data_IF_343319962869
#
_entry.id   IF_343319962869
#
_cell.length_a   1.000
_cell.length_b   1.000
_cell.length_c   1.000
_cell.angle_alpha   90.00
_cell.angle_beta   90.00
_cell.angle_gamma   90.00
#
_symmetry.space_group_name_H-M   'P 1'
#
loop_
_entity.id
_entity.type
_entity.pdbx_description
1 polymer ?
#
# COMPACT_ATOMS: atom_id res chain seq x y z
N UNK A 1 0.38 -5.79 32.08
CA UNK A 1 -1.02 -5.28 32.00
C UNK A 1 -0.96 -4.31 32.98
N UNK A 2 -0.83 -2.74 32.39
CA UNK A 2 -0.31 -1.73 33.03
C UNK A 2 -1.45 -0.46 32.89
N UNK A 3 -2.33 -0.41 33.95
CA UNK A 3 -3.39 0.64 33.54
C UNK A 3 -2.65 2.21 34.14
N UNK A 4 -2.95 3.05 33.17
CA UNK A 4 -2.65 4.57 33.80
C UNK A 4 -4.04 5.48 33.63
N UNK A 5 -3.84 5.77 35.25
CA UNK A 5 -4.77 6.98 35.60
C UNK A 5 -3.38 7.62 35.10
N UNK A 6 -4.15 8.98 34.60
CA UNK A 6 -3.55 10.02 34.58
C UNK A 6 -4.23 11.33 34.95
N UNK A 7 -4.19 11.99 36.03
CA UNK A 7 -4.76 13.51 36.25
C UNK A 7 -3.88 14.27 35.69
N UNK A 8 -4.74 15.50 35.50
CA UNK A 8 -4.07 16.29 34.36
C UNK A 8 -2.65 17.03 35.20
N UNK A 9 -1.44 17.08 34.35
CA UNK A 9 -0.70 18.59 34.59
C UNK A 9 0.20 18.42 33.15
N UNK A 10 0.13 19.22 32.36
CA UNK A 10 0.61 19.16 30.46
C UNK A 10 1.92 19.05 30.98
N UNK A 11 2.72 18.12 30.95
CA UNK A 11 3.78 17.77 30.20
C UNK A 11 4.31 17.94 28.73
N UNK A 12 4.58 18.98 28.03
CA UNK A 12 4.79 18.66 26.82
C UNK A 12 5.98 17.79 26.66
N UNK A 13 5.31 16.54 26.01
CA UNK A 13 6.49 15.43 26.13
C UNK A 13 7.53 15.69 25.08
N UNK A 14 8.87 15.59 25.10
CA UNK A 14 9.49 15.02 23.94
C UNK A 14 9.59 13.91 22.95
N UNK A 15 8.48 13.27 23.54
CA UNK A 15 7.39 12.11 22.62
C UNK A 15 7.04 12.59 21.89
N UNK A 16 6.67 13.53 21.16
CA UNK A 16 6.66 14.60 20.06
C UNK A 16 7.66 13.69 19.17
N UNK A 17 8.24 13.93 19.39
CA UNK A 17 10.12 14.05 18.12
C UNK A 17 10.62 12.31 18.05
N UNK A 18 10.33 11.17 19.24
CA UNK A 18 10.56 10.16 19.61
C UNK A 18 9.40 9.18 18.54
N UNK A 19 7.90 9.62 18.49
CA UNK A 19 6.67 9.05 18.04
C UNK A 19 7.61 9.50 16.34
N UNK A 20 8.40 10.32 15.75
CA UNK A 20 8.48 10.18 14.33
C UNK A 20 9.72 9.36 13.93
N UNK A 21 10.38 9.26 15.23
CA UNK A 21 11.69 7.98 15.12
C UNK A 21 11.80 6.62 15.21
N UNK A 22 10.96 6.34 15.90
CA UNK A 22 10.26 4.65 15.75
C UNK A 22 9.56 4.31 14.66
N UNK A 23 9.08 4.86 13.63
CA UNK A 23 8.43 4.49 12.75
C UNK A 23 9.00 4.00 11.47
N UNK A 24 10.35 4.69 11.78
CA UNK A 24 11.57 3.85 10.77
C UNK A 24 12.28 2.16 10.56
N UNK A 25 11.62 1.51 11.48
CA UNK A 25 12.73 0.65 11.56
C UNK A 25 11.27 -0.89 11.53
N UNK A 26 10.44 -0.78 10.49
CA UNK A 26 10.14 -1.99 9.83
C UNK A 26 10.02 -1.73 8.54
N UNK A 27 11.42 -1.75 7.95
CA UNK A 27 11.89 -1.92 6.51
C UNK A 27 11.12 -3.17 6.13
N UNK A 28 9.70 -3.34 5.48
CA UNK A 28 9.49 -4.77 5.25
C UNK A 28 10.20 -5.05 3.92
N UNK A 29 10.73 -6.38 4.16
CA UNK A 29 10.85 -6.84 3.09
C UNK A 29 10.61 -6.33 1.92
N UNK A 30 11.36 -6.08 0.98
CA UNK A 30 11.17 -5.46 -0.79
C UNK A 30 10.52 -7.31 -0.95
N UNK A 31 9.07 -7.34 -1.72
CA UNK A 31 8.91 -8.29 -2.10
C UNK A 31 9.31 -9.02 -3.40
N UNK A 32 10.25 -10.18 -2.83
CA UNK A 32 11.19 -11.29 -3.79
C UNK A 32 10.53 -11.73 -4.73
N UNK A 33 9.31 -12.11 -4.69
CA UNK A 33 8.53 -12.87 -5.81
C UNK A 33 6.95 -12.55 -5.71
N UNK A 34 6.51 -12.48 -6.83
CA UNK A 34 5.17 -12.46 -7.54
C UNK A 34 4.35 -13.59 -6.35
N UNK A 35 2.92 -12.89 -5.69
CA UNK A 35 1.99 -13.49 -4.99
C UNK A 35 0.85 -13.60 -4.63
N UNK A 36 -0.47 -13.76 -4.66
CA UNK A 36 -1.70 -13.43 -4.08
C UNK A 36 -0.95 -13.65 -2.60
N UNK A 37 -1.08 -12.07 -1.46
CA UNK A 37 -0.99 -12.35 -0.01
C UNK A 37 -2.22 -11.86 0.58
N UNK A 38 -2.98 -12.03 1.91
CA UNK A 38 -3.95 -12.19 2.60
C UNK A 38 -4.21 -10.29 3.17
N UNK A 39 -3.02 -9.94 3.16
CA UNK A 39 -2.58 -8.78 3.93
C UNK A 39 -1.50 -7.87 2.66
N UNK A 40 -1.62 -6.45 2.97
CA UNK A 40 -1.11 -5.27 2.05
C UNK A 40 -0.78 -4.87 3.13
N UNK A 41 0.92 -4.16 2.90
CA UNK A 41 1.46 -3.57 3.77
C UNK A 41 1.85 -2.28 3.03
N UNK A 42 2.20 -0.85 3.70
CA UNK A 42 2.52 -0.21 3.81
C UNK A 42 4.11 0.02 2.63
N UNK A 43 4.30 0.32 1.53
CA UNK A 43 6.01 0.08 0.78
C UNK A 43 5.26 -1.16 0.02
N UNK A 44 4.51 -1.92 0.17
CA UNK A 44 4.01 -3.02 -0.58
C UNK A 44 3.77 -2.09 -2.50
N UNK A 45 3.95 -3.18 -3.25
CA UNK A 45 3.48 -2.94 -4.91
C UNK A 45 2.46 -4.06 -5.23
N UNK A 46 1.22 -3.15 -5.13
CA UNK A 46 0.37 -4.32 -5.98
C UNK A 46 -0.36 -3.71 -6.82
N UNK A 47 -0.85 -4.97 -7.81
CA UNK A 47 -1.40 -5.11 -8.38
C UNK A 47 -3.14 -4.77 -8.98
N UNK A 48 -3.80 -3.79 -9.35
CA UNK A 48 -5.01 -3.63 -9.40
C UNK A 48 -5.72 -3.87 -10.43
N UNK A 49 -7.60 -4.10 -10.19
CA UNK A 49 -8.09 -4.44 -11.43
C UNK A 49 -7.85 -3.62 -12.35
N UNK A 50 -8.30 -3.19 -13.87
CA UNK A 50 -8.15 -2.35 -14.57
C UNK A 50 -6.56 -1.63 -15.13
N UNK A 51 -5.44 -2.72 -14.91
CA UNK A 51 -4.35 -2.31 -15.51
C UNK A 51 -2.79 -1.47 -14.78
N UNK A 52 -3.76 -1.46 -13.78
CA UNK A 52 -3.28 -0.60 -12.69
C UNK A 52 -2.40 -0.98 -11.28
N UNK A 53 -1.53 -0.21 -11.33
CA UNK A 53 -0.11 -0.35 -10.15
C UNK A 53 -0.17 0.61 -9.05
N UNK A 54 -0.10 0.13 -8.06
CA UNK A 54 -0.15 0.91 -6.76
C UNK A 54 1.49 0.66 -5.64
N UNK A 55 2.03 1.68 -5.67
CA UNK A 55 3.25 1.89 -4.71
C UNK A 55 2.02 2.09 -3.30
N UNK A 56 2.14 1.58 -2.31
CA UNK A 56 0.99 2.05 -1.29
C UNK A 56 1.83 3.05 -0.19
N UNK A 57 1.28 3.94 0.14
CA UNK A 57 2.20 4.80 0.81
C UNK A 57 1.05 4.74 2.03
N UNK A 58 -0.25 4.60 2.14
CA UNK A 58 -1.00 4.57 3.48
C UNK A 58 -2.29 4.07 2.60
N UNK A 59 -3.17 3.80 4.30
CA UNK A 59 -4.52 3.52 3.65
C UNK A 59 -5.53 4.58 4.67
N UNK A 60 -6.52 4.61 3.86
CA UNK A 60 -7.72 5.79 4.15
C UNK A 60 -9.24 4.69 4.45
N UNK A 61 -9.97 4.72 5.91
CA UNK A 61 -11.43 4.40 5.54
C UNK A 61 -12.34 4.59 4.87
N UNK A 62 -13.26 4.07 4.08
CA UNK A 62 -13.93 4.57 3.53
C UNK A 62 -14.87 5.62 3.91
N UNK A 63 -15.41 4.63 5.23
CA UNK A 63 -16.52 5.64 6.23
C UNK A 63 -15.96 5.99 7.50
N UNK A 64 -16.42 7.01 8.12
CA UNK A 64 -16.21 7.44 9.07
C UNK A 64 -15.70 8.51 9.03
N UNK A 65 -16.09 9.62 10.75
CA UNK A 65 -15.99 11.21 10.53
C UNK A 65 -14.33 11.31 10.63
N UNK A 66 -13.57 10.75 10.94
CA UNK A 66 -11.94 10.17 10.77
C UNK A 66 -11.74 8.99 9.62
N UNK A 67 -11.01 9.58 8.18
CA UNK A 67 -10.83 8.46 8.05
C UNK A 67 -9.19 8.33 7.51
N UNK A 68 -8.21 8.83 8.30
CA UNK A 68 -7.34 8.53 8.33
C UNK A 68 -6.98 6.93 9.10
N UNK A 69 -6.54 5.96 8.41
CA UNK A 69 -5.79 4.65 8.97
C UNK A 69 -4.54 4.63 9.28
N UNK A 70 -4.20 4.42 10.66
CA UNK A 70 -2.89 4.23 11.29
C UNK A 70 -2.30 2.99 11.18
N UNK A 71 -2.97 2.29 10.37
CA UNK A 71 -2.03 0.52 10.55
C UNK A 71 -1.43 0.67 9.23
N UNK A 72 0.01 0.20 9.55
CA UNK A 72 0.80 -0.64 8.35
C UNK A 72 1.02 -1.33 7.77
N UNK A 73 -0.20 -2.41 7.87
CA UNK A 73 -0.72 -3.73 7.17
C UNK A 73 -1.97 -3.59 7.46
N UNK A 74 -3.12 -3.72 6.69
CA UNK A 74 -4.45 -4.53 6.36
C UNK A 74 -4.69 -5.50 5.86
N UNK A 75 -5.69 -6.10 6.02
CA UNK A 75 -6.04 -7.58 5.35
C UNK A 75 -6.99 -6.94 4.38
N UNK A 76 -6.65 -7.86 3.36
CA UNK A 76 -7.48 -7.77 1.70
C UNK A 76 -9.05 -8.12 1.91
N UNK A 77 -9.02 -9.52 2.50
CA UNK A 77 -10.29 -9.91 3.27
C UNK A 77 -10.78 -9.18 4.67
N UNK A 78 -12.05 -8.56 4.61
CA UNK A 78 -12.44 -8.58 5.83
C UNK A 78 -12.15 -9.96 6.83
N UNK A 79 -12.07 -10.03 8.05
CA UNK A 79 -12.04 -11.23 8.88
C UNK A 79 -13.42 -11.11 9.19
N UNK A 80 -14.20 -12.62 9.20
CA UNK A 80 -15.39 -13.07 9.67
C UNK A 80 -15.64 -12.25 10.87
N UNK A 81 -16.98 -11.47 10.62
CA UNK A 81 -17.34 -11.33 11.97
C UNK A 81 -17.15 -9.69 12.49
N UNK A 82 -16.61 -8.91 11.27
CA UNK A 82 -16.36 -7.78 11.35
C UNK A 82 -16.40 -6.64 10.10
N UNK A 83 -17.39 -5.37 10.73
CA UNK A 83 -18.20 -4.49 10.12
C UNK A 83 -17.40 -4.04 9.08
N UNK A 84 -17.41 -4.05 8.09
CA UNK A 84 -16.42 -3.46 6.77
C UNK A 84 -16.49 -2.17 6.75
N UNK A 85 -15.29 -1.28 7.50
CA UNK A 85 -15.41 0.34 7.45
C UNK A 85 -15.16 0.37 5.78
N UNK A 86 -14.30 -0.15 4.94
CA UNK A 86 -13.76 0.01 3.99
C UNK A 86 -12.65 0.52 4.02
N UNK A 87 -11.49 -0.24 3.02
CA UNK A 87 -10.11 0.37 2.90
C UNK A 87 -9.85 0.88 1.46
N UNK A 88 -9.67 2.40 1.50
CA UNK A 88 -9.00 2.55 0.35
C UNK A 88 -7.39 2.06 0.46
N UNK A 89 -6.61 1.97 -0.26
CA UNK A 89 -5.42 2.29 -0.76
C UNK A 89 -4.87 3.60 -1.72
N UNK A 90 -3.77 4.03 -0.92
CA UNK A 90 -3.46 5.66 -1.40
C UNK A 90 -2.03 5.30 -1.36
N UNK A 91 -1.65 5.97 -2.30
CA UNK A 91 0.12 5.90 -3.04
C UNK A 91 0.26 6.45 -4.57
N UNK A 92 1.35 6.05 -4.99
CA UNK A 92 1.52 5.93 -6.63
C UNK A 92 0.77 4.85 -6.95
N UNK A 93 -0.38 5.61 -8.29
CA UNK A 93 -0.92 4.78 -9.44
C UNK A 93 -0.12 5.00 -10.30
N UNK A 94 0.55 3.42 -11.41
CA UNK A 94 0.69 3.37 -12.16
C UNK A 94 -0.20 2.76 -13.14
N UNK A 95 -0.55 3.26 -14.13
CA UNK A 95 -0.85 2.77 -15.44
C UNK A 95 -0.34 1.73 -16.29
N UNK A 96 -0.33 0.44 -16.95
CA UNK A 96 0.46 -0.64 -17.40
C UNK A 96 0.59 -0.43 -19.21
N UNK A 97 1.55 -0.05 -19.66
CA UNK A 97 1.35 -0.42 -20.85
C UNK A 97 1.66 -1.87 -21.54
N UNK A 98 1.64 -2.15 -22.47
CA UNK A 98 1.35 -3.48 -23.09
C UNK A 98 3.32 -4.22 -22.90
N UNK A 99 3.88 -2.91 -23.25
CA UNK A 99 5.49 -3.46 -23.00
C UNK A 99 5.87 -3.65 -21.34
N UNK A 100 5.30 -3.57 -20.53
CA UNK A 100 5.23 -3.31 -19.12
C UNK A 100 5.81 -2.36 -18.46
N UNK A 101 6.05 -0.88 -19.18
CA UNK A 101 6.40 0.16 -18.86
C UNK A 101 5.21 1.18 -17.78
N UNK A 102 5.55 1.65 -16.44
CA UNK A 102 4.80 2.14 -15.71
C UNK A 102 4.99 3.30 -15.90
N UNK A 103 3.64 4.48 -16.18
CA UNK A 103 3.27 5.29 -16.44
C UNK A 103 2.25 5.86 -15.41
N UNK A 104 2.96 7.05 -14.59
CA UNK A 104 2.47 7.79 -13.31
C UNK A 104 1.12 8.42 -13.83
N UNK A 105 -0.05 8.00 -13.00
CA UNK A 105 -1.30 8.37 -13.18
C UNK A 105 -1.39 9.84 -12.25
N UNK A 106 -1.06 11.05 -12.82
CA UNK A 106 -1.38 12.33 -12.25
C UNK A 106 -2.38 12.78 -11.62
N UNK A 107 -3.40 12.21 -11.56
CA UNK A 107 -4.75 12.36 -10.73
C UNK A 107 -4.12 12.37 -9.20
N UNK A 108 -4.95 14.01 -8.77
CA UNK A 108 -4.16 14.29 -7.50
C UNK A 108 -4.44 13.90 -6.07
N UNK A 109 -5.72 13.07 -6.50
CA UNK A 109 -6.71 12.24 -5.56
C UNK A 109 -6.84 10.63 -5.99
N UNK A 110 -6.28 9.96 -6.96
CA UNK A 110 -6.80 8.93 -6.59
C UNK A 110 -6.30 8.05 -5.54
N UNK A 111 -7.20 7.51 -5.03
CA UNK A 111 -7.31 6.25 -4.03
C UNK A 111 -8.25 5.55 -4.64
N UNK A 112 -7.26 4.00 -4.24
CA UNK A 112 -8.12 2.82 -4.98
C UNK A 112 -9.46 2.24 -3.71
N UNK A 113 -10.38 1.35 -3.85
CA UNK A 113 -11.15 0.51 -3.07
C UNK A 113 -10.15 -0.53 -3.09
N UNK A 114 -9.55 -1.24 -1.94
CA UNK A 114 -8.67 -2.65 -1.25
C UNK A 114 -9.58 -3.65 -2.10
N UNK A 115 -10.94 -3.36 -2.77
CA UNK A 115 -11.72 -4.56 -3.17
C UNK A 115 -10.89 -4.49 -4.73
N UNK A 116 -10.38 -3.74 -5.04
CA UNK A 116 -9.71 -3.94 -6.80
C UNK A 116 -7.99 -4.47 -6.53
N UNK A 117 -7.45 -5.13 -5.38
CA UNK A 117 -6.79 -5.98 -4.84
C UNK A 117 -6.96 -7.21 -6.07
N UNK A 118 -5.56 -7.23 -6.75
CA UNK A 118 -5.61 -8.49 -7.16
C UNK A 118 -4.19 -9.45 -6.82
N UNK A 119 -3.25 -9.00 -7.00
CA UNK A 119 -1.60 -9.82 -6.26
C UNK A 119 -0.68 -8.72 -5.65
N UNK A 120 -0.12 -9.41 -4.81
CA UNK A 120 1.43 -8.47 -4.69
C UNK A 120 2.50 -8.48 -5.89
N UNK A 121 3.30 -7.59 -6.46
CA UNK A 121 4.09 -7.98 -7.43
C UNK A 121 5.97 -7.59 -6.96
N UNK A 122 6.82 -8.19 -7.86
CA UNK A 122 8.07 -7.29 -7.40
C UNK A 122 8.01 -6.20 -7.89
N UNK A 123 8.80 -5.59 -7.17
CA UNK A 123 9.22 -4.23 -7.51
C UNK A 123 9.78 -3.64 -8.67
N UNK A 124 8.86 -2.74 -9.11
CA UNK A 124 9.95 -2.24 -11.08
C UNK A 124 10.76 -2.06 -10.63
N UNK A 125 11.62 -2.04 -11.64
CA UNK A 125 12.94 -1.65 -12.05
C UNK A 125 13.39 -0.33 -12.57
N UNK A 126 14.26 0.77 -12.71
CA UNK A 126 14.30 1.86 -13.13
C UNK A 126 14.90 1.49 -14.53
N UNK A 127 14.82 1.35 -15.89
CA UNK A 127 15.95 1.35 -16.74
C UNK A 127 16.90 2.22 -16.68
N UNK A 128 18.04 1.34 -16.93
CA UNK A 128 19.47 2.06 -16.90
C UNK A 128 19.57 3.79 -17.63
N UNK A 129 18.94 3.84 -18.80
CA UNK A 129 18.71 5.07 -19.68
C UNK A 129 17.79 5.71 -19.82
N UNK A 130 16.61 5.58 -18.74
CA UNK A 130 15.15 6.25 -18.62
C UNK A 130 14.95 6.45 -17.04
N UNK A 131 14.14 7.76 -17.03
CA UNK A 131 13.64 7.76 -15.91
C UNK A 131 12.26 6.85 -15.58
N UNK A 132 11.82 6.45 -16.02
CA UNK A 132 10.92 5.38 -16.49
C UNK A 132 11.00 3.83 -15.81
N UNK A 133 10.41 3.70 -14.61
CA UNK A 133 9.98 2.53 -13.88
C UNK A 133 9.66 1.31 -15.04
N UNK A 134 9.92 0.02 -14.83
CA UNK A 134 9.17 -1.03 -16.05
C UNK A 134 9.37 -2.32 -14.87
N UNK A 135 8.30 -2.84 -15.40
CA UNK A 135 7.82 -4.01 -14.63
C UNK A 135 8.63 -5.66 -15.33
N UNK A 136 9.83 -6.01 -14.58
CA UNK A 136 10.25 -7.16 -14.54
C UNK A 136 9.47 -8.25 -15.41
N UNK A 137 10.12 -8.66 -16.43
CA UNK A 137 9.68 -9.76 -17.42
C UNK A 137 8.68 -10.79 -16.83
N UNK A 138 9.09 -11.99 -15.59
CA UNK A 138 8.69 -12.53 -15.11
C UNK A 138 7.45 -12.01 -14.36
N UNK A 139 7.32 -10.97 -13.49
CA UNK A 139 6.18 -9.78 -13.52
C UNK A 139 4.79 -10.15 -14.17
N UNK A 140 5.21 -9.44 -15.62
CA UNK A 140 4.70 -9.36 -16.80
C UNK A 140 3.78 -10.62 -17.27
N UNK A 141 4.87 -11.76 -17.28
CA UNK A 141 3.86 -12.73 -17.50
C UNK A 141 3.07 -13.83 -16.29
N UNK A 142 3.43 -13.20 -15.24
CA UNK A 142 2.69 -13.38 -13.94
C UNK A 142 1.16 -12.86 -14.05
N UNK A 143 1.19 -11.46 -14.51
CA UNK A 143 0.37 -10.63 -14.53
C UNK A 143 -0.76 -10.60 -15.28
N UNK A 144 -0.37 -11.43 -16.62
CA UNK A 144 -0.92 -11.97 -18.09
C UNK A 144 -1.76 -13.23 -17.92
N UNK A 145 -1.08 -14.23 -16.98
CA UNK A 145 -1.68 -15.35 -16.38
C UNK A 145 -2.27 -15.16 -15.36
N UNK A 146 -2.71 -14.44 -14.84
CA UNK A 146 -4.07 -13.62 -13.83
C UNK A 146 -5.32 -12.85 -14.34
N UNK A 147 -5.00 -12.37 -15.74
CA UNK A 147 -5.74 -11.86 -16.74
C UNK A 147 -6.05 -10.50 -16.35
N UNK A 148 -4.86 -9.83 -15.13
CA UNK A 148 -5.19 -8.78 -14.54
C UNK A 148 -4.23 -7.32 -16.02
N UNK A 149 -3.37 -7.95 -16.90
CA UNK A 149 -3.16 -7.35 -18.11
C UNK A 149 -4.07 -7.63 -18.97
#
# INVERSE_FOLDING_TARGET
MLWLLSSGRFKRSNDRLRRFQRIRTLNALPITTNRIKDDVTIGDWVALSGRLICHVSSFQYQTGRSKACSLQTVPVKCPANVKRRGIFLVGNFYNVSEQGALNLCNERHRKKDMKNYKTHIVAPTKKANRSSLVLPSSTLKFLKSLNVL
#
